data_IF_692619792880
#
_entry.id   IF_692619792880
#
_cell.length_a   1.000
_cell.length_b   1.000
_cell.length_c   1.000
_cell.angle_alpha   90.00
_cell.angle_beta   90.00
_cell.angle_gamma   90.00
#
_symmetry.space_group_name_H-M   'P 1'
#
loop_
_entity.id
_entity.type
_entity.pdbx_description
1 polymer ?
#
# COMPACT_ATOMS: atom_id res chain seq x y z
N UNK A 1 1.51 -20.67 6.83
CA UNK A 1 0.18 -20.28 7.19
C UNK A 1 -0.70 -20.12 5.65
N UNK A 2 -1.70 -21.00 5.89
CA UNK A 2 -2.72 -21.34 4.83
C UNK A 2 -3.86 -20.61 4.97
N UNK A 3 -3.87 -19.43 3.21
CA UNK A 3 -4.59 -18.52 2.78
C UNK A 3 -5.74 -18.60 1.26
N UNK A 4 -6.94 -18.92 1.81
CA UNK A 4 -7.72 -18.91 0.72
C UNK A 4 -7.62 -17.62 -0.32
N UNK A 5 -7.42 -17.91 -1.23
CA UNK A 5 -7.51 -16.56 -2.85
C UNK A 5 -8.92 -15.93 -2.65
N UNK A 6 -9.91 -16.73 -2.77
CA UNK A 6 -11.52 -16.28 -2.01
C UNK A 6 -11.37 -15.24 -1.33
N UNK A 7 -10.57 -15.53 0.04
CA UNK A 7 -10.62 -14.47 1.00
C UNK A 7 -9.77 -13.50 0.47
N UNK A 8 -8.50 -13.50 0.02
CA UNK A 8 -8.25 -12.36 -0.81
C UNK A 8 -8.55 -11.27 -1.67
N UNK A 9 -9.07 -11.96 -2.73
CA UNK A 9 -10.19 -11.05 -3.34
C UNK A 9 -11.42 -10.62 -2.68
N UNK A 10 -11.62 -10.41 -1.37
CA UNK A 10 -12.91 -9.85 -0.66
C UNK A 10 -12.66 -8.44 -0.65
N UNK A 11 -10.81 -8.99 -0.01
CA UNK A 11 -10.21 -7.48 0.49
C UNK A 11 -9.37 -6.83 -0.87
N UNK A 12 -9.40 -7.08 -2.17
CA UNK A 12 -8.72 -6.54 -2.81
C UNK A 12 -8.66 -7.01 -4.51
N UNK A 13 -9.03 -6.13 -5.02
CA UNK A 13 -9.10 -6.45 -6.67
C UNK A 13 -8.14 -7.05 -7.40
N UNK A 14 -7.82 -8.68 -7.31
CA UNK A 14 -6.60 -8.96 -7.80
C UNK A 14 -7.22 -9.84 -9.10
N UNK A 15 -6.27 -8.71 -10.15
CA UNK A 15 -6.67 -9.02 -12.09
C UNK A 15 -4.63 -9.97 -12.27
N UNK A 16 -4.20 -10.74 -11.28
CA UNK A 16 -3.21 -11.89 -11.48
C UNK A 16 -2.87 -13.21 -11.20
N UNK A 17 -2.66 -13.85 -11.91
CA UNK A 17 -2.81 -15.59 -11.54
C UNK A 17 -2.14 -15.58 -10.24
N UNK A 18 -2.23 -16.91 -10.21
CA UNK A 18 -1.99 -16.90 -8.53
C UNK A 18 -0.49 -17.36 -8.57
N UNK A 19 0.31 -17.45 -9.75
CA UNK A 19 1.04 -17.68 -9.35
C UNK A 19 2.34 -16.72 -9.53
N UNK A 20 1.66 -15.66 -10.47
CA UNK A 20 2.49 -14.52 -9.98
C UNK A 20 2.22 -13.78 -9.17
N UNK A 21 1.31 -13.84 -8.24
CA UNK A 21 0.92 -13.29 -6.96
C UNK A 21 1.98 -13.81 -6.47
N UNK A 22 2.32 -15.19 -6.30
CA UNK A 22 2.68 -15.85 -5.34
C UNK A 22 4.31 -15.35 -5.65
N UNK A 23 5.03 -15.05 -6.75
CA UNK A 23 5.93 -14.86 -7.29
C UNK A 23 6.40 -12.85 -6.67
N UNK A 24 5.49 -12.42 -7.21
CA UNK A 24 5.55 -11.04 -6.25
C UNK A 24 5.93 -10.96 -4.66
N UNK A 25 5.21 -12.16 -3.89
CA UNK A 25 5.12 -11.69 -2.69
C UNK A 25 6.45 -12.68 -2.13
N UNK A 26 6.68 -13.40 -2.83
CA UNK A 26 8.44 -13.81 -2.56
C UNK A 26 9.44 -12.82 -2.56
N UNK A 27 9.49 -12.23 -4.18
CA UNK A 27 10.34 -10.99 -3.90
C UNK A 27 9.88 -9.74 -3.16
N UNK A 28 8.75 -9.66 -2.27
CA UNK A 28 8.41 -8.74 -1.30
C UNK A 28 8.76 -9.08 0.37
N UNK A 29 9.95 -10.20 0.07
CA UNK A 29 9.76 -11.07 1.39
C UNK A 29 9.43 -12.11 2.04
N UNK A 30 7.79 -12.25 1.74
CA UNK A 30 6.74 -13.07 1.97
C UNK A 30 6.34 -14.42 1.14
N UNK A 31 7.56 -15.66 1.70
CA UNK A 31 7.90 -16.48 1.01
C UNK A 31 6.25 -17.58 1.02
N UNK A 32 6.01 -17.52 -0.43
CA UNK A 32 4.90 -18.77 -0.68
C UNK A 32 5.73 -19.90 -1.09
N UNK A 33 5.62 -21.24 -0.13
CA UNK A 33 5.89 -22.00 -0.08
C UNK A 33 5.05 -22.91 -1.04
N UNK A 34 3.96 -23.25 -1.15
CA UNK A 34 3.44 -23.92 -1.59
C UNK A 34 1.71 -23.80 -1.80
N UNK A 35 1.29 -23.57 -3.10
CA UNK A 35 0.18 -23.43 -4.36
C UNK A 35 -1.14 -24.77 -3.94
N UNK A 36 -1.75 -24.75 -3.14
CA UNK A 36 -2.89 -26.31 -3.15
C UNK A 36 -4.02 -25.95 -4.03
N UNK A 37 -4.59 -26.15 -5.03
CA UNK A 37 -5.85 -25.94 -5.01
C UNK A 37 -7.08 -26.76 -5.06
N UNK A 38 -8.19 -26.60 -4.33
CA UNK A 38 -9.04 -26.96 -3.19
C UNK A 38 -10.16 -27.30 -4.46
N UNK A 39 -10.65 -27.41 -5.21
CA UNK A 39 -11.55 -27.43 -5.96
C UNK A 39 -11.65 -26.28 -6.79
N UNK A 40 -12.72 -25.25 -6.48
CA UNK A 40 -12.96 -23.75 -6.98
C UNK A 40 -11.96 -23.14 -6.36
N UNK A 41 -11.53 -23.23 -5.11
CA UNK A 41 -10.42 -22.22 -4.56
C UNK A 41 -9.20 -22.48 -4.59
N UNK A 42 -8.33 -21.61 -4.61
CA UNK A 42 -6.61 -21.93 -4.35
C UNK A 42 -6.34 -21.25 -3.21
N UNK A 43 -5.75 -22.18 -2.61
CA UNK A 43 -5.10 -21.77 -0.92
C UNK A 43 -3.48 -22.09 -1.08
N UNK A 44 -3.16 -20.71 -0.10
CA UNK A 44 -1.23 -20.10 -0.73
C UNK A 44 -0.96 -20.55 0.90
N UNK A 45 -0.26 -21.49 0.79
CA UNK A 45 0.86 -21.93 1.65
C UNK A 45 1.67 -20.69 1.72
N UNK A 46 2.40 -19.83 3.18
CA UNK A 46 3.39 -18.99 3.02
C UNK A 46 4.25 -19.82 4.55
N UNK A 47 5.03 -19.76 4.09
CA UNK A 47 6.45 -19.76 5.34
C UNK A 47 6.55 -18.61 5.69
N UNK A 48 6.48 -18.39 6.99
CA UNK A 48 6.50 -16.60 7.79
C UNK A 48 8.18 -17.36 8.99
N UNK A 49 9.32 -17.44 7.80
CA UNK A 49 10.49 -17.46 8.56
C UNK A 49 11.04 -16.58 9.41
N UNK A 50 10.42 -15.22 9.61
CA UNK A 50 10.84 -14.24 10.49
C UNK A 50 9.14 -13.74 10.82
N UNK A 51 9.36 -13.64 12.19
CA UNK A 51 7.88 -13.54 12.52
C UNK A 51 7.14 -11.64 12.94
N UNK A 52 7.47 -11.33 11.36
CA UNK A 52 6.95 -10.11 10.67
C UNK A 52 5.40 -10.24 10.54
N UNK A 53 5.44 -9.46 11.88
CA UNK A 53 4.03 -9.58 12.62
C UNK A 53 2.74 -9.02 11.62
N UNK A 54 3.07 -8.27 10.70
CA UNK A 54 2.30 -7.63 10.09
C UNK A 54 1.96 -8.68 8.86
N UNK A 55 2.30 -9.86 8.26
CA UNK A 55 1.49 -10.96 7.54
C UNK A 55 1.27 -11.91 8.55
N UNK A 56 1.15 -12.20 10.07
CA UNK A 56 0.76 -13.03 10.50
C UNK A 56 -1.18 -13.04 10.55
N UNK A 57 -1.60 -11.89 10.02
CA UNK A 57 -3.04 -11.95 9.71
C UNK A 57 -3.20 -11.55 8.26
N UNK A 58 -4.50 -12.02 7.88
CA UNK A 58 -4.50 -12.45 6.81
C UNK A 58 -5.26 -10.86 6.27
N UNK A 59 -5.33 -10.08 7.23
CA UNK A 59 -5.33 -8.75 6.80
C UNK A 59 -4.33 -7.78 6.72
N UNK A 60 -2.96 -8.32 7.40
CA UNK A 60 -1.58 -7.80 7.00
C UNK A 60 -1.17 -8.58 5.53
N UNK A 61 -1.44 -9.57 5.34
CA UNK A 61 -0.93 -10.59 4.24
C UNK A 61 -1.66 -10.01 2.80
N UNK A 62 -3.17 -8.89 2.99
CA UNK A 62 -4.25 -8.16 2.06
C UNK A 62 -3.27 -6.73 2.46
N UNK A 63 -2.68 -5.84 2.93
CA UNK A 63 -1.97 -4.69 2.93
C UNK A 63 -0.46 -4.92 2.10
N UNK A 64 0.10 -5.92 1.94
CA UNK A 64 1.51 -6.32 1.73
C UNK A 64 1.26 -6.67 0.15
N UNK A 65 0.03 -7.22 -0.50
CA UNK A 65 -0.55 -7.42 -1.75
C UNK A 65 -1.06 -5.98 -2.29
N UNK A 66 -1.92 -5.24 -1.32
CA UNK A 66 -2.52 -3.89 -1.91
C UNK A 66 -1.15 -3.37 -2.29
N UNK A 67 -0.30 -2.59 -1.57
CA UNK A 67 1.22 -2.46 -1.76
C UNK A 67 1.70 -2.45 -3.24
N UNK A 68 1.94 -4.25 -3.01
CA UNK A 68 2.13 -4.29 -4.82
C UNK A 68 1.94 -4.30 -5.64
N UNK A 69 0.60 -4.38 -5.74
CA UNK A 69 -0.35 -4.46 -6.82
C UNK A 69 -0.36 -2.96 -6.92
N UNK A 70 -0.30 -2.07 -5.65
CA UNK A 70 -1.02 -0.32 -5.95
C UNK A 70 -2.60 -0.38 -5.77
N UNK A 71 -3.15 -1.26 -5.21
CA UNK A 71 -4.43 -0.89 -5.36
C UNK A 71 -5.50 -0.86 -3.60
N UNK A 72 -6.15 -0.12 -3.66
CA UNK A 72 -6.61 0.64 -2.46
C UNK A 72 -7.49 -0.98 -1.90
N UNK A 73 -7.05 -1.36 -0.75
CA UNK A 73 -7.11 -2.55 0.18
C UNK A 73 -9.09 -1.76 0.45
N UNK A 74 -9.73 -2.95 0.84
CA UNK A 74 -10.90 -2.55 1.46
C UNK A 74 -11.34 -3.49 2.68
N UNK A 75 -11.73 -2.44 3.40
CA UNK A 75 -11.61 -2.70 5.07
C UNK A 75 -12.41 -3.46 4.93
N UNK A 76 -12.42 -4.55 5.76
CA UNK A 76 -13.92 -5.45 6.39
C UNK A 76 -14.72 -4.42 7.11
N UNK A 77 -16.05 -4.65 6.98
CA UNK A 77 -17.02 -3.79 7.79
C UNK A 77 -16.93 -2.04 7.34
N UNK A 78 -16.66 -2.22 6.01
CA UNK A 78 -17.39 0.02 5.90
C UNK A 78 -18.27 -0.52 4.41
N UNK A 79 -19.53 -0.16 4.82
CA UNK A 79 -20.66 0.00 4.00
C UNK A 79 -20.34 0.87 3.15
N UNK A 80 -20.28 0.93 1.95
CA UNK A 80 -19.88 1.59 0.70
C UNK A 80 -20.60 3.23 1.01
N UNK A 81 -21.83 3.53 1.82
CA UNK A 81 -22.29 4.57 2.53
C UNK A 81 -21.16 5.78 3.03
N UNK A 82 -20.81 5.01 3.62
CA UNK A 82 -19.57 5.65 5.11
C UNK A 82 -18.21 6.56 3.91
N UNK A 83 -18.43 6.17 2.50
CA UNK A 83 -17.05 6.50 1.92
C UNK A 83 -16.98 8.28 1.89
N UNK A 84 -18.63 8.98 2.41
CA UNK A 84 -18.14 10.42 1.74
C UNK A 84 -18.14 11.23 3.29
N UNK A 85 -18.17 10.86 4.74
CA UNK A 85 -18.53 11.54 5.20
C UNK A 85 -17.23 11.32 6.83
N UNK A 86 -16.68 10.49 6.35
CA UNK A 86 -15.27 10.60 7.18
C UNK A 86 -14.24 10.32 6.53
N UNK A 87 -13.20 10.98 6.15
CA UNK A 87 -11.89 10.91 5.35
C UNK A 87 -11.31 9.71 6.43
N UNK A 88 -11.75 8.42 5.91
CA UNK A 88 -11.14 7.37 5.70
C UNK A 88 -9.52 7.54 4.93
N UNK A 89 -8.51 8.03 5.67
CA UNK A 89 -7.56 8.02 4.93
C UNK A 89 -6.97 6.55 4.83
N UNK A 90 -7.37 6.70 3.69
CA UNK A 90 -6.61 5.47 2.65
C UNK A 90 -5.29 5.61 3.46
N UNK A 91 -4.78 4.27 4.01
CA UNK A 91 -3.27 4.14 4.57
C UNK A 91 -2.55 4.53 2.98
N UNK A 92 -2.53 5.53 2.94
CA UNK A 92 -1.65 6.52 1.87
C UNK A 92 -0.86 7.19 1.79
N UNK A 93 0.33 6.18 2.65
CA UNK A 93 1.64 6.94 3.99
C UNK A 93 2.65 5.87 3.19
N UNK A 94 2.44 6.06 1.27
CA UNK A 94 3.69 5.18 0.74
C UNK A 94 3.18 5.60 -1.09
N UNK A 95 2.80 6.94 -1.37
CA UNK A 95 3.46 7.79 -2.22
C UNK A 95 4.65 8.41 -1.96
N UNK A 96 5.65 7.73 -2.56
CA UNK A 96 6.71 8.46 -2.31
C UNK A 96 6.35 9.37 -3.85
N UNK A 97 6.35 10.84 -3.24
CA UNK A 97 6.82 11.54 -4.69
C UNK A 97 7.35 11.91 -5.25
N UNK A 98 8.42 10.51 -5.90
CA UNK A 98 9.17 10.94 -7.07
C UNK A 98 8.48 12.03 -7.90
N UNK A 99 9.33 13.46 -7.93
CA UNK A 99 9.23 14.22 -8.84
C UNK A 99 8.12 15.22 -8.55
N UNK A 100 8.09 16.04 -7.82
CA UNK A 100 7.79 17.22 -7.75
C UNK A 100 7.33 18.31 -6.54
N UNK A 101 8.84 18.86 -6.02
CA UNK A 101 8.10 20.38 -5.97
C UNK A 101 9.40 21.07 -5.03
N UNK A 102 10.48 20.96 -6.36
CA UNK A 102 12.30 21.81 -6.09
C UNK A 102 11.32 23.48 -6.42
N UNK A 103 10.20 23.31 -6.39
CA UNK A 103 9.55 25.02 -7.09
C UNK A 103 8.91 26.18 -5.67
N UNK A 104 8.64 25.38 -4.88
CA UNK A 104 7.98 25.96 -3.32
C UNK A 104 9.22 26.27 -2.70
N UNK A 105 10.24 26.03 -2.41
CA UNK A 105 11.45 26.14 -2.14
C UNK A 105 11.89 28.02 -2.28
N UNK A 106 12.24 27.84 -3.88
CA UNK A 106 12.66 28.54 -4.50
C UNK A 106 12.12 30.36 -4.37
N UNK A 107 10.85 30.16 -3.78
CA UNK A 107 9.67 31.81 -3.82
C UNK A 107 9.96 32.33 -2.40
N UNK A 108 10.02 31.21 -1.42
CA UNK A 108 10.49 30.89 0.00
C UNK A 108 12.27 32.28 -0.02
N UNK A 109 13.02 31.63 -0.34
CA UNK A 109 14.40 32.08 -0.89
C UNK A 109 14.16 33.75 -1.38
N UNK A 110 13.82 33.41 -2.43
CA UNK A 110 13.72 34.74 -3.65
C UNK A 110 12.94 36.36 -2.68
N UNK A 111 12.04 35.92 -1.50
CA UNK A 111 11.70 36.87 -0.98
C UNK A 111 11.71 37.36 0.29
N UNK A 112 13.23 36.34 0.05
CA UNK A 112 13.91 36.51 1.50
C UNK A 112 15.25 37.18 1.17
N UNK A 113 15.70 37.09 0.09
CA UNK A 113 16.64 37.92 -0.82
C UNK A 113 16.51 39.16 -1.22
N UNK A 114 15.33 39.64 -1.75
CA UNK A 114 14.65 41.16 -1.86
C UNK A 114 14.04 42.11 -1.41
N UNK A 115 13.35 41.65 -0.13
CA UNK A 115 12.90 42.33 0.61
C UNK A 115 13.59 42.35 1.89
N UNK A 116 15.19 43.08 1.64
CA UNK A 116 15.76 43.35 3.37
C UNK A 116 16.89 44.71 2.40
N UNK A 117 16.34 45.43 1.61
CA UNK A 117 16.98 46.52 0.77
C UNK A 117 16.55 47.64 0.87
N UNK A 118 15.20 48.04 1.33
CA UNK A 118 14.69 49.23 1.52
C UNK A 118 14.44 50.38 2.90
N UNK A 119 15.12 49.76 3.66
CA UNK A 119 14.90 50.60 5.05
C UNK A 119 15.74 51.51 5.22
N UNK A 120 17.08 52.01 4.59
CA UNK A 120 17.61 52.64 5.27
C UNK A 120 18.12 53.85 4.47
N UNK A 121 17.58 54.99 4.15
CA UNK A 121 17.67 56.31 3.59
C UNK A 121 16.73 56.96 3.80
N UNK A 122 16.61 57.56 5.06
CA UNK A 122 16.23 59.02 5.35
C UNK A 122 15.28 59.41 6.03
#
# INVERSE_FOLDING_TARGET
MKIPLSWLKEYINIKLSPQELAHRLTMAGVEVSHIQKSGKDTILELDLTTNRGDCASIIGVAREVSALINRPLRPPGISEKDKKQKGIICFQERRVPNRALTLSLLKVILFAFLGRRFLSMN
#
